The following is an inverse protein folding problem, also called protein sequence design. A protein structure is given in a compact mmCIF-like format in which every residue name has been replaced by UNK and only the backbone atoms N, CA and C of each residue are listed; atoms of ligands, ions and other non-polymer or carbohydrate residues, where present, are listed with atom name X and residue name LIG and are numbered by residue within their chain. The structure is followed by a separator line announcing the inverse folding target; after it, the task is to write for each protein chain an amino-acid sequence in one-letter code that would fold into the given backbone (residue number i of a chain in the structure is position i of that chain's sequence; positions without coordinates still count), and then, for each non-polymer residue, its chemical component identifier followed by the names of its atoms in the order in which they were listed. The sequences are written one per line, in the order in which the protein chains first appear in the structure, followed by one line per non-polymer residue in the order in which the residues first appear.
data_IF_549182944857
#
_entry.id   IF_549182944857
#
_cell.length_a   1.000
_cell.length_b   1.000
_cell.length_c   1.000
_cell.angle_alpha   90.00
_cell.angle_beta   90.00
_cell.angle_gamma   90.00
#
_symmetry.space_group_name_H-M   'P 1'
#
loop_
_entity.id
_entity.type
_entity.pdbx_description
1 polymer ?
#
# COMPACT_ATOMS: atom_id res chain seq x y z
N UNK A 1 26.28 -33.00 -18.58
CA UNK A 1 25.54 -32.91 -19.67
C UNK A 1 24.35 -34.61 -19.49
N UNK A 2 24.54 -35.71 -19.16
CA UNK A 2 22.90 -36.54 -18.86
C UNK A 2 22.22 -36.40 -17.84
N UNK A 3 22.78 -35.78 -16.88
CA UNK A 3 21.86 -35.62 -15.84
C UNK A 3 20.58 -34.39 -15.71
N UNK A 4 20.41 -33.51 -17.04
CA UNK A 4 19.10 -32.99 -17.19
C UNK A 4 18.43 -33.78 -18.03
N UNK A 5 18.61 -34.91 -18.48
CA UNK A 5 17.77 -35.36 -19.34
C UNK A 5 16.58 -36.28 -18.85
N UNK A 6 17.63 -36.95 -17.57
CA UNK A 6 16.62 -37.31 -17.03
C UNK A 6 15.39 -37.18 -15.80
N UNK A 7 15.75 -36.26 -15.73
CA UNK A 7 14.36 -35.23 -14.95
C UNK A 7 12.93 -35.19 -15.95
N UNK A 8 13.18 -35.17 -17.07
CA UNK A 8 12.00 -35.14 -18.11
C UNK A 8 11.19 -35.96 -18.68
N UNK A 9 12.09 -37.73 -17.86
CA UNK A 9 11.41 -39.20 -17.90
C UNK A 9 10.27 -39.32 -17.05
N UNK A 10 10.50 -39.04 -15.95
CA UNK A 10 9.51 -39.02 -15.24
C UNK A 10 7.95 -38.19 -15.07
N UNK A 11 7.60 -37.85 -16.36
CA UNK A 11 6.29 -37.72 -16.48
C UNK A 11 5.33 -39.08 -16.07
N UNK A 12 5.05 -38.91 -14.63
CA UNK A 12 4.34 -39.30 -13.80
C UNK A 12 2.96 -39.21 -14.79
N UNK A 13 2.03 -39.90 -14.58
CA UNK A 13 0.61 -39.60 -15.45
C UNK A 13 0.15 -38.76 -14.58
N UNK A 14 -0.27 -37.07 -14.13
CA UNK A 14 0.05 -36.67 -13.36
C UNK A 14 -1.55 -37.00 -13.48
N UNK A 15 -2.64 -36.18 -12.49
CA UNK A 15 -4.03 -36.32 -12.48
C UNK A 15 -4.39 -35.27 -13.51
N UNK A 16 -5.52 -34.88 -14.35
CA UNK A 16 -5.46 -34.18 -15.11
C UNK A 16 -6.48 -32.87 -14.56
N UNK A 17 -6.62 -32.75 -13.38
CA UNK A 17 -7.16 -32.25 -11.83
C UNK A 17 -5.77 -31.21 -11.41
N UNK A 18 -4.50 -31.99 -11.06
CA UNK A 18 -3.57 -31.48 -10.52
C UNK A 18 -3.25 -30.67 -11.75
N UNK A 19 -3.11 -30.94 -12.86
CA UNK A 19 -1.99 -30.42 -14.43
C UNK A 19 -3.13 -29.36 -14.14
N UNK A 20 -4.53 -29.17 -14.27
CA UNK A 20 -5.48 -28.16 -14.37
C UNK A 20 -5.33 -26.90 -13.47
N UNK A 21 -4.82 -27.66 -12.41
CA UNK A 21 -3.90 -26.58 -11.14
C UNK A 21 -3.03 -25.92 -11.10
N UNK A 22 -2.28 -26.52 -11.99
CA UNK A 22 -0.45 -26.05 -12.36
C UNK A 22 -1.03 -24.93 -13.29
N UNK A 23 -1.43 -25.41 -14.42
CA UNK A 23 -2.23 -24.41 -15.39
C UNK A 23 -2.32 -23.15 -14.81
N UNK A 24 -3.94 -23.30 -14.32
CA UNK A 24 -4.57 -21.91 -13.87
C UNK A 24 -3.32 -21.00 -12.90
N UNK A 25 -2.13 -21.44 -11.97
CA UNK A 25 -1.62 -21.01 -11.11
C UNK A 25 -0.39 -20.27 -12.14
N UNK A 26 -0.32 -21.06 -13.38
CA UNK A 26 0.37 -20.46 -14.08
C UNK A 26 0.18 -19.07 -14.91
N UNK A 27 -1.39 -19.10 -15.33
CA UNK A 27 -2.41 -18.08 -16.04
C UNK A 27 -1.80 -16.94 -15.16
N UNK A 28 -2.32 -17.05 -13.81
CA UNK A 28 -2.21 -16.37 -12.29
C UNK A 28 -0.75 -15.03 -12.92
N UNK A 29 0.20 -15.50 -12.91
CA UNK A 29 1.64 -15.84 -12.47
C UNK A 29 1.84 -14.99 -13.93
N UNK A 30 1.33 -15.69 -15.02
CA UNK A 30 2.15 -14.88 -16.64
C UNK A 30 1.12 -13.73 -16.83
N UNK A 31 -0.40 -13.69 -15.91
CA UNK A 31 -0.60 -12.53 -15.83
C UNK A 31 -0.61 -11.30 -15.60
N UNK A 32 0.06 -11.82 -14.14
CA UNK A 32 0.53 -10.31 -13.22
C UNK A 32 1.79 -9.80 -13.45
N UNK A 33 2.83 -10.85 -14.71
CA UNK A 33 3.82 -10.44 -15.33
C UNK A 33 3.68 -9.28 -16.77
N UNK A 34 2.49 -9.79 -17.28
CA UNK A 34 1.95 -9.06 -18.29
C UNK A 34 1.56 -7.70 -17.69
N UNK A 35 0.62 -7.85 -16.72
CA UNK A 35 -0.29 -6.25 -16.28
C UNK A 35 1.30 -5.48 -15.88
N UNK A 36 2.22 -6.18 -15.29
CA UNK A 36 3.46 -5.25 -15.18
C UNK A 36 4.49 -5.14 -16.65
N UNK A 37 4.33 -5.48 -17.45
CA UNK A 37 4.87 -5.29 -18.80
C UNK A 37 4.02 -4.10 -19.39
N UNK A 38 2.51 -4.15 -19.17
CA UNK A 38 1.64 -3.18 -19.99
C UNK A 38 2.24 -2.18 -18.94
N UNK A 39 2.35 -2.02 -17.88
CA UNK A 39 2.46 -0.43 -17.09
C UNK A 39 3.89 0.25 -17.62
N UNK A 40 4.95 -0.71 -18.05
CA UNK A 40 6.33 -0.32 -18.31
C UNK A 40 6.55 -0.45 -19.70
N UNK A 41 5.87 -0.59 -20.78
CA UNK A 41 5.83 -1.06 -21.75
C UNK A 41 7.03 -1.52 -22.57
N UNK A 42 7.44 -2.76 -21.84
CA UNK A 42 8.44 -3.45 -21.76
C UNK A 42 8.20 -4.17 -23.50
N UNK A 43 9.44 -4.78 -24.12
CA UNK A 43 9.58 -5.48 -25.40
C UNK A 43 9.02 -6.96 -25.55
N UNK A 44 8.59 -7.29 -24.51
CA UNK A 44 8.40 -8.99 -23.93
C UNK A 44 6.40 -8.92 -24.10
N UNK A 45 6.12 -8.03 -24.00
CA UNK A 45 4.34 -7.53 -24.12
C UNK A 45 3.53 -8.53 -25.13
N UNK A 46 4.47 -8.70 -26.63
CA UNK A 46 3.41 -9.78 -27.09
C UNK A 46 4.27 -11.04 -27.33
N UNK A 47 4.93 -11.54 -26.76
CA UNK A 47 5.39 -12.85 -26.12
C UNK A 47 4.74 -12.97 -24.84
N UNK A 48 4.71 -12.18 -23.55
CA UNK A 48 3.80 -12.76 -22.96
C UNK A 48 2.20 -13.04 -23.09
N UNK A 49 1.47 -12.14 -23.97
CA UNK A 49 0.30 -12.13 -24.85
C UNK A 49 -0.14 -13.72 -24.92
N UNK A 50 0.64 -13.99 -25.94
CA UNK A 50 0.66 -15.22 -26.73
C UNK A 50 0.78 -16.47 -25.51
N UNK A 51 1.78 -16.45 -24.53
CA UNK A 51 1.62 -17.55 -23.25
C UNK A 51 0.28 -17.36 -22.56
N UNK A 52 0.05 -16.50 -22.43
CA UNK A 52 -1.42 -16.21 -21.68
C UNK A 52 -2.26 -17.06 -22.54
N UNK A 53 -1.98 -16.78 -23.75
CA UNK A 53 -3.30 -17.24 -24.64
C UNK A 53 -3.05 -18.85 -24.59
N UNK A 54 -2.14 -19.37 -24.91
CA UNK A 54 -1.64 -20.59 -24.79
C UNK A 54 -1.83 -21.39 -23.71
N UNK A 55 -1.66 -21.35 -22.41
CA UNK A 55 -1.88 -21.49 -21.15
C UNK A 55 -3.63 -21.58 -20.93
N UNK A 56 -4.46 -20.29 -21.64
CA UNK A 56 -6.13 -20.59 -21.47
C UNK A 56 -6.45 -21.41 -22.48
N UNK A 57 -6.08 -22.18 -23.84
CA UNK A 57 -6.70 -23.43 -24.17
C UNK A 57 -6.05 -24.17 -23.83
N UNK A 58 -4.74 -24.65 -22.98
CA UNK A 58 -4.80 -25.31 -22.51
C UNK A 58 -5.59 -26.07 -21.17
N UNK A 59 -5.90 -24.71 -20.62
CA UNK A 59 -6.74 -24.65 -19.30
C UNK A 59 -8.50 -25.29 -20.29
N UNK A 60 -8.90 -24.90 -20.88
CA UNK A 60 -10.36 -25.03 -21.33
C UNK A 60 -10.08 -26.84 -22.17
N UNK A 61 -9.16 -27.11 -22.86
CA UNK A 61 -8.59 -28.65 -23.35
C UNK A 61 -8.44 -29.53 -21.77
N UNK A 62 -7.96 -29.42 -20.86
CA UNK A 62 -7.52 -29.74 -19.29
C UNK A 62 -9.22 -30.20 -18.53
N UNK A 63 -9.91 -28.79 -18.56
CA UNK A 63 -11.20 -28.75 -18.25
C UNK A 63 -12.50 -30.05 -19.34
N UNK A 64 -12.07 -29.72 -20.28
CA UNK A 64 -12.71 -30.65 -21.46
C UNK A 64 -12.61 -32.26 -21.02
N UNK A 65 -11.45 -32.35 -20.75
CA UNK A 65 -11.17 -33.66 -20.29
C UNK A 65 -11.71 -34.14 -19.01
N UNK A 66 -11.67 -33.56 -17.76
CA UNK A 66 -12.05 -33.59 -16.62
C UNK A 66 -13.57 -33.66 -16.53
N UNK A 67 -14.60 -32.85 -17.37
CA UNK A 67 -16.00 -32.78 -17.77
C UNK A 67 -15.99 -34.05 -18.68
N UNK A 68 -15.11 -34.23 -19.34
CA UNK A 68 -16.15 -35.59 -20.41
C UNK A 68 -16.78 -34.73 -21.19
N UNK A 69 -16.82 -35.56 -22.91
CA UNK A 69 -17.86 -35.12 -23.64
C UNK A 69 -19.36 -35.07 -23.10
N UNK A 70 -19.46 -33.91 -22.76
CA UNK A 70 -21.19 -33.35 -22.25
C UNK A 70 -21.93 -33.43 -23.52
N UNK A 71 -22.79 -34.40 -23.30
CA UNK A 71 -23.51 -34.99 -23.89
C UNK A 71 -24.65 -34.11 -24.24
N UNK A 72 -25.31 -33.52 -25.52
CA UNK A 72 -25.79 -32.45 -26.52
C UNK A 72 -27.03 -32.17 -25.37
N UNK A 73 -27.49 -30.48 -24.83
CA UNK A 73 -28.04 -30.91 -24.25
C UNK A 73 -29.13 -30.84 -24.81
N UNK A 74 -30.34 -31.67 -24.02
CA UNK A 74 -31.57 -31.78 -24.94
C UNK A 74 -32.18 -30.96 -24.65
N UNK A 75 -32.61 -30.17 -26.86
CA UNK A 75 -33.48 -29.32 -26.81
C UNK A 75 -34.36 -29.15 -26.02
N UNK A 76 -34.60 -27.79 -25.02
CA UNK A 76 -35.72 -27.71 -24.28
C UNK A 76 -36.92 -27.06 -25.38
N UNK A 77 -38.32 -27.06 -25.63
CA UNK A 77 -38.82 -26.59 -25.96
C UNK A 77 -39.62 -25.14 -25.35
N UNK A 78 -39.30 -24.29 -26.27
CA UNK A 78 -39.36 -22.87 -26.00
C UNK A 78 -41.10 -22.85 -25.19
N UNK A 79 -41.15 -22.46 -23.91
CA UNK A 79 -42.07 -22.43 -22.98
C UNK A 79 -42.67 -20.81 -24.27
N UNK A 80 -44.05 -21.22 -24.92
CA UNK A 80 -45.04 -19.60 -25.48
C UNK A 80 -45.43 -19.23 -23.90
N UNK A 81 -44.45 -18.12 -23.88
CA UNK A 81 -44.88 -16.91 -22.76
C UNK A 81 -46.14 -16.01 -23.05
N UNK A 82 -47.08 -16.39 -22.93
CA UNK A 82 -48.26 -15.37 -22.38
C UNK A 82 -47.74 -14.49 -21.81
N UNK A 83 -46.90 -13.06 -21.86
CA UNK A 83 -46.41 -12.29 -20.94
C UNK A 83 -47.61 -11.57 -20.26
N UNK A 84 -47.44 -11.66 -18.76
CA UNK A 84 -48.85 -11.36 -18.15
C UNK A 84 -47.89 -9.58 -17.77
N UNK A 85 -49.07 -8.81 -19.14
CA UNK A 85 -48.70 -6.78 -19.26
C UNK A 85 -49.25 -6.79 -18.23
N UNK A 86 -48.76 -7.11 -16.79
CA UNK A 86 -49.91 -5.94 -15.78
C UNK A 86 -49.02 -5.55 -14.57
N UNK A 87 -47.80 -5.24 -14.86
CA UNK A 87 -46.94 -4.44 -13.76
C UNK A 87 -47.32 -3.22 -13.29
N UNK A 88 -48.32 -2.59 -12.59
CA UNK A 88 -48.70 -1.25 -12.02
C UNK A 88 -47.71 -1.10 -10.69
N UNK A 89 -47.04 0.20 -10.77
CA UNK A 89 -46.42 0.83 -9.04
C UNK A 89 -47.61 2.17 -9.10
N UNK A 90 -47.91 1.81 -7.55
CA UNK A 90 -49.37 2.66 -7.59
C UNK A 90 -50.23 2.91 -7.71
N UNK A 91 -50.64 1.64 -8.81
CA UNK A 91 -51.79 1.42 -9.29
C UNK A 91 -51.50 1.82 -11.33
N UNK A 92 -50.20 2.73 -10.97
CA UNK A 92 -49.72 3.56 -12.24
C UNK A 92 -49.24 2.09 -13.56
N UNK A 93 -50.36 2.42 -14.76
CA UNK A 93 -49.53 1.07 -15.31
C UNK A 93 -47.92 1.39 -16.12
N UNK A 94 -46.93 0.74 -15.94
CA UNK A 94 -45.65 0.53 -17.00
C UNK A 94 -45.51 1.80 -18.13
N UNK A 95 -46.19 1.59 -18.93
CA UNK A 95 -46.39 2.77 -20.27
C UNK A 95 -46.53 4.28 -19.40
N UNK A 96 -46.91 4.36 -18.48
CA UNK A 96 -46.99 6.09 -17.27
C UNK A 96 -45.88 6.31 -16.54
N UNK A 97 -45.15 5.16 -16.97
CA UNK A 97 -44.23 5.33 -15.59
C UNK A 97 -43.13 7.10 -15.97
N UNK A 98 -43.03 7.43 -15.72
CA UNK A 98 -41.60 8.36 -15.36
C UNK A 98 -40.22 8.01 -15.55
N UNK A 99 -39.04 9.00 -15.73
CA UNK A 99 -37.85 8.68 -15.92
C UNK A 99 -37.22 8.87 -14.14
N UNK A 100 -38.25 9.42 -13.40
CA UNK A 100 -37.84 8.79 -11.83
C UNK A 100 -38.10 7.61 -11.22
N UNK A 101 -39.67 6.95 -11.92
CA UNK A 101 -40.07 5.72 -11.50
C UNK A 101 -38.73 4.53 -12.32
N UNK A 102 -38.03 4.58 -13.59
CA UNK A 102 -37.28 3.69 -13.84
C UNK A 102 -35.82 3.86 -13.40
N UNK A 103 -35.51 5.13 -13.18
CA UNK A 103 -34.27 5.30 -12.26
C UNK A 103 -34.73 4.39 -10.79
N UNK A 104 -35.78 4.98 -10.29
CA UNK A 104 -35.67 4.09 -8.77
C UNK A 104 -35.76 2.77 -9.08
N UNK A 105 -36.49 2.05 -9.47
CA UNK A 105 -36.98 0.71 -10.52
C UNK A 105 -35.22 0.03 -10.68
N UNK A 106 -34.50 0.80 -11.19
CA UNK A 106 -32.99 0.37 -11.59
C UNK A 106 -32.36 0.30 -10.58
N UNK A 107 -32.18 0.91 -9.48
CA UNK A 107 -31.68 1.44 -8.52
C UNK A 107 -31.93 0.37 -7.39
N UNK A 108 -33.53 0.20 -7.20
CA UNK A 108 -33.96 -1.14 -6.43
C UNK A 108 -33.65 -2.68 -6.73
N UNK A 109 -33.38 -2.54 -8.75
CA UNK A 109 -32.97 -4.36 -8.84
C UNK A 109 -31.75 -4.24 -8.35
N UNK A 110 -30.87 -3.49 -8.91
CA UNK A 110 -29.32 -3.42 -8.09
C UNK A 110 -29.27 -4.12 -6.58
N UNK A 111 -29.83 -3.79 -5.87
CA UNK A 111 -30.12 -3.76 -4.61
C UNK A 111 -30.96 -5.37 -4.36
N UNK A 112 -31.16 -5.99 -5.51
CA UNK A 112 -31.90 -7.19 -5.26
C UNK A 112 -31.14 -8.40 -5.84
N UNK A 113 -31.73 -9.62 -5.55
CA UNK A 113 -30.81 -11.06 -5.62
C UNK A 113 -30.98 -11.30 -7.30
N UNK A 114 -30.44 -12.33 -7.46
CA UNK A 114 -30.12 -12.37 -9.16
C UNK A 114 -31.67 -13.26 -9.14
N UNK A 115 -32.34 -14.14 -8.47
CA UNK A 115 -33.24 -14.57 -8.32
C UNK A 115 -34.39 -13.58 -9.08
N UNK A 116 -34.87 -12.79 -8.12
CA UNK A 116 -35.49 -11.16 -8.01
C UNK A 116 -35.35 -10.52 -8.80
N UNK A 117 -34.17 -10.34 -9.55
CA UNK A 117 -34.24 -9.78 -11.08
C UNK A 117 -34.09 -9.87 -12.09
N UNK A 118 -33.93 -12.20 -12.36
CA UNK A 118 -35.06 -12.56 -12.75
C UNK A 118 -35.99 -12.79 -13.22
N UNK A 119 -36.90 -12.82 -12.38
CA UNK A 119 -38.11 -12.62 -12.19
C UNK A 119 -38.84 -10.93 -12.57
N UNK A 120 -38.21 -10.23 -12.06
CA UNK A 120 -38.59 -8.72 -12.40
C UNK A 120 -38.12 -8.50 -13.63
N UNK A 121 -37.40 -8.72 -14.37
CA UNK A 121 -36.87 -8.87 -15.95
C UNK A 121 -37.78 -9.66 -17.04
N UNK A 122 -38.59 -10.95 -16.30
CA UNK A 122 -39.46 -12.08 -16.79
C UNK A 122 -40.89 -10.83 -16.85
N UNK A 123 -41.26 -10.21 -15.78
CA UNK A 123 -42.56 -9.58 -15.48
C UNK A 123 -42.52 -8.20 -16.34
N UNK A 124 -41.35 -7.54 -16.54
CA UNK A 124 -41.01 -6.37 -17.24
C UNK A 124 -41.55 -6.61 -18.74
N UNK A 125 -40.78 -7.78 -19.45
CA UNK A 125 -41.25 -7.77 -20.94
C UNK A 125 -39.45 -7.24 -21.77
N UNK A 126 -39.98 -7.48 -22.71
CA UNK A 126 -38.79 -6.91 -23.70
C UNK A 126 -38.43 -4.90 -23.38
N UNK A 127 -40.14 -4.72 -23.84
CA UNK A 127 -39.67 -3.20 -23.26
C UNK A 127 -39.11 -2.60 -22.33
N UNK A 128 -39.59 -3.27 -20.79
CA UNK A 128 -39.16 -2.76 -19.88
C UNK A 128 -37.71 -3.41 -19.79
N UNK A 129 -37.05 -4.05 -20.27
CA UNK A 129 -35.99 -4.94 -20.34
C UNK A 129 -34.57 -3.68 -20.54
N UNK A 130 -35.23 -3.45 -21.70
CA UNK A 130 -34.70 -1.91 -23.09
C UNK A 130 -34.51 -0.68 -21.99
N UNK A 131 -35.54 -0.33 -21.64
CA UNK A 131 -35.54 0.74 -20.45
C UNK A 131 -35.01 0.51 -19.36
N UNK A 132 -34.62 -0.35 -18.66
CA UNK A 132 -34.15 -0.64 -17.21
C UNK A 132 -32.30 -0.61 -17.96
N UNK A 133 -31.79 -1.46 -19.28
CA UNK A 133 -30.21 -1.26 -19.88
C UNK A 133 -30.38 0.36 -19.93
N UNK A 134 -30.96 0.83 -20.67
CA UNK A 134 -30.73 2.48 -21.01
C UNK A 134 -30.38 3.49 -19.49
N UNK A 135 -31.29 2.53 -18.67
CA UNK A 135 -31.49 3.99 -17.34
C UNK A 135 -30.19 3.39 -16.58
N UNK A 136 -29.10 1.95 -16.77
CA UNK A 136 -28.16 1.23 -15.84
C UNK A 136 -27.10 1.75 -16.84
N UNK A 137 -26.62 1.96 -17.99
CA UNK A 137 -26.05 2.83 -18.76
C UNK A 137 -26.08 3.97 -18.32
N UNK A 138 -26.77 5.15 -18.24
CA UNK A 138 -27.01 6.45 -17.55
C UNK A 138 -26.02 6.42 -16.34
N UNK A 139 -26.73 5.95 -15.38
CA UNK A 139 -26.03 5.47 -14.25
C UNK A 139 -24.61 5.16 -13.98
N UNK A 140 -24.38 4.32 -14.71
CA UNK A 140 -22.76 3.59 -15.10
C UNK A 140 -21.96 5.07 -15.06
N UNK A 141 -22.64 5.55 -16.28
CA UNK A 141 -21.60 7.33 -16.95
C UNK A 141 -22.00 7.79 -15.97
N UNK A 142 -23.07 8.23 -15.28
CA UNK A 142 -22.90 9.49 -14.09
C UNK A 142 -21.85 8.79 -13.08
N UNK A 143 -21.88 7.36 -12.55
CA UNK A 143 -20.97 7.49 -11.52
C UNK A 143 -19.52 7.43 -12.04
N UNK A 144 -19.40 7.16 -13.59
CA UNK A 144 -17.82 7.56 -14.31
C UNK A 144 -17.50 8.61 -13.91
N UNK A 145 -18.43 9.25 -14.15
CA UNK A 145 -17.90 10.99 -13.95
C UNK A 145 -18.38 11.05 -12.81
N UNK A 146 -19.24 10.87 -11.74
CA UNK A 146 -18.76 11.32 -10.04
C UNK A 146 -17.43 10.89 -9.51
N UNK A 147 -17.09 9.55 -10.08
CA UNK A 147 -15.79 8.86 -9.65
C UNK A 147 -14.31 9.83 -10.31
N UNK A 148 -14.78 9.76 -11.36
CA UNK A 148 -13.75 11.00 -11.96
C UNK A 148 -13.46 12.41 -11.05
N UNK A 149 -14.27 12.90 -10.66
CA UNK A 149 -14.45 13.85 -10.19
C UNK A 149 -14.06 14.44 -8.87
N UNK A 150 -13.92 13.15 -8.07
CA UNK A 150 -13.53 12.19 -6.80
C UNK A 150 -12.14 12.28 -6.87
N UNK A 151 -11.74 11.49 -7.65
CA UNK A 151 -10.10 11.32 -7.69
C UNK A 151 -9.35 12.63 -8.86
N UNK A 152 -10.14 13.71 -9.34
CA UNK A 152 -8.98 15.08 -9.68
C UNK A 152 -9.32 15.71 -8.09
N UNK A 153 -10.60 15.89 -7.80
CA UNK A 153 -10.50 16.06 -6.38
C UNK A 153 -8.94 15.55 -5.22
N UNK A 154 -9.42 14.28 -5.11
CA UNK A 154 -8.14 13.63 -4.35
C UNK A 154 -6.33 13.89 -4.98
N UNK A 155 -6.19 13.68 -6.33
CA UNK A 155 -5.06 14.13 -6.66
C UNK A 155 -4.59 15.75 -6.36
N UNK A 156 -5.21 17.21 -6.70
CA UNK A 156 -5.38 18.10 -6.35
C UNK A 156 -4.96 18.15 -4.46
N UNK A 157 -5.39 17.20 -3.96
CA UNK A 157 -5.29 17.55 -2.12
C UNK A 157 -4.00 16.79 -2.22
N UNK A 158 -3.31 15.76 -2.73
CA UNK A 158 -2.35 14.81 -2.60
C UNK A 158 -1.25 15.82 -3.28
N UNK A 159 -1.14 16.62 -4.37
CA UNK A 159 -0.39 17.66 -4.45
C UNK A 159 -0.26 18.81 -3.76
N UNK A 160 -1.28 19.22 -3.55
CA UNK A 160 -1.15 20.06 -2.05
C UNK A 160 -0.58 20.05 -0.93
N UNK A 161 -0.94 18.46 -0.77
CA UNK A 161 0.07 18.12 0.93
C UNK A 161 1.59 17.79 0.36
N UNK A 162 1.85 17.39 -0.98
CA UNK A 162 3.00 16.98 -1.23
C UNK A 162 4.05 18.59 -1.14
N UNK A 163 3.36 19.46 -2.00
CA UNK A 163 4.05 20.99 -1.90
C UNK A 163 3.79 21.70 -0.31
N UNK A 164 3.34 21.01 0.59
CA UNK A 164 3.20 21.26 2.12
C UNK A 164 4.28 20.57 2.55
N UNK A 165 4.49 20.21 2.20
CA UNK A 165 5.62 19.06 3.23
C UNK A 165 6.86 19.56 2.80
N UNK A 166 6.75 20.07 0.89
CA UNK A 166 8.27 20.07 0.57
C UNK A 166 8.56 21.49 1.29
N UNK A 167 7.79 22.86 1.08
CA UNK A 167 8.17 23.56 1.84
C UNK A 167 8.63 23.70 3.19
N UNK A 168 7.58 22.62 4.09
CA UNK A 168 8.75 22.18 5.66
C UNK A 168 9.64 22.00 5.72
N UNK A 169 10.01 20.86 4.50
CA UNK A 169 11.47 20.36 4.24
C UNK A 169 12.46 21.30 3.92
N UNK A 170 12.65 22.67 3.27
CA UNK A 170 13.11 23.84 2.65
C UNK A 170 13.18 24.47 4.29
N UNK A 171 12.17 24.74 4.75
CA UNK A 171 12.31 25.75 6.36
C UNK A 171 13.34 25.04 6.62
N UNK A 172 12.93 23.51 7.39
CA UNK A 172 13.77 23.08 7.71
C UNK A 172 15.19 22.63 7.57
N UNK A 173 15.54 22.60 6.31
CA UNK A 173 16.79 22.74 5.69
C UNK A 173 17.60 23.95 5.75
N UNK A 174 16.19 25.17 5.71
CA UNK A 174 16.99 26.83 5.96
C UNK A 174 17.69 26.84 7.08
N UNK A 175 16.70 26.27 8.46
CA UNK A 175 16.52 26.06 9.81
C UNK A 175 18.09 25.30 10.04
N UNK A 176 18.42 24.59 9.81
CA UNK A 176 19.65 23.54 9.52
C UNK A 176 20.78 24.23 9.58
N UNK A 177 21.16 24.79 8.13
CA UNK A 177 21.82 25.88 7.68
C UNK A 177 22.29 26.76 8.65
N UNK A 178 21.15 27.56 8.70
CA UNK A 178 21.54 28.96 10.00
C UNK A 178 22.01 28.41 11.04
N UNK A 179 21.81 27.36 11.83
CA UNK A 179 22.21 26.90 12.41
C UNK A 179 23.16 26.20 12.93
N UNK A 180 23.68 25.35 11.86
CA UNK A 180 25.12 25.59 11.30
C UNK A 180 26.32 26.45 11.00
N UNK A 181 25.87 27.72 10.72
CA UNK A 181 26.83 28.71 10.81
C UNK A 181 26.80 29.06 12.02
N UNK A 182 26.07 29.29 13.07
CA UNK A 182 26.11 29.49 14.92
C UNK A 182 26.93 28.57 15.01
N UNK A 183 26.39 27.38 15.27
CA UNK A 183 27.74 26.13 15.65
C UNK A 183 28.90 26.18 15.17
N UNK A 184 29.34 27.08 13.81
CA UNK A 184 31.24 27.13 13.92
C UNK A 184 31.66 27.09 14.61
N UNK A 185 33.22 26.84 15.09
CA UNK A 185 33.93 26.59 16.23
C UNK A 185 34.28 28.27 16.74
N UNK A 186 34.55 29.06 15.84
CA UNK A 186 34.68 30.22 15.93
C UNK A 186 33.77 31.54 16.43
N UNK A 187 32.19 31.10 15.64
CA UNK A 187 31.16 31.34 16.41
C UNK A 187 31.07 30.58 17.74
N UNK A 188 31.02 29.52 18.12
CA UNK A 188 31.26 29.35 19.64
C UNK A 188 31.71 29.99 20.52
N UNK A 189 32.93 29.59 19.96
CA UNK A 189 34.72 30.26 21.35
C UNK A 189 33.99 31.95 21.51
N UNK A 190 33.10 33.07 20.89
CA UNK A 190 33.32 33.86 20.54
C UNK A 190 31.35 34.40 21.50
N UNK A 191 30.91 33.76 21.69
CA UNK A 191 29.44 33.32 22.26
C UNK A 191 29.74 33.44 23.74
N UNK A 192 28.66 34.08 24.75
CA UNK A 192 28.99 34.16 26.20
C UNK A 192 28.33 33.02 26.51
N UNK A 193 28.49 32.12 27.98
CA UNK A 193 27.55 30.87 28.32
C UNK A 193 26.29 31.00 28.26
N UNK A 194 25.46 32.22 28.39
CA UNK A 194 23.95 32.23 28.09
C UNK A 194 23.89 32.00 26.74
N UNK A 195 24.41 32.56 25.81
CA UNK A 195 23.94 32.20 24.38
C UNK A 195 24.65 30.82 23.98
N UNK A 196 25.39 30.52 24.24
CA UNK A 196 25.84 28.86 24.31
C UNK A 196 24.53 27.94 25.21
N UNK A 197 24.13 28.37 26.17
CA UNK A 197 23.06 27.82 26.40
C UNK A 197 21.38 27.86 25.71
N UNK A 198 21.45 29.24 25.33
CA UNK A 198 20.15 28.98 24.12
C UNK A 198 20.06 28.17 23.04
N UNK A 199 21.44 28.55 22.49
CA UNK A 199 21.71 27.39 20.85
C UNK A 199 21.49 26.33 21.31
N UNK A 200 22.04 25.69 22.82
CA UNK A 200 21.90 24.29 23.28
C UNK A 200 20.40 24.43 23.22
N UNK A 201 19.48 24.86 23.94
CA UNK A 201 17.89 24.75 23.98
C UNK A 201 17.38 24.70 22.45
N UNK A 202 17.93 25.29 21.74
CA UNK A 202 17.57 25.24 19.99
C UNK A 202 17.65 23.81 19.13
N UNK A 203 19.16 23.29 19.52
CA UNK A 203 19.72 22.61 18.56
C UNK A 203 18.51 20.99 19.16
N UNK A 204 18.49 20.94 20.43
CA UNK A 204 17.61 20.15 21.07
C UNK A 204 18.24 19.12 21.62
N UNK A 205 17.07 17.90 22.19
CA UNK A 205 17.63 16.65 22.91
C UNK A 205 18.73 16.12 22.52
N UNK A 206 18.77 16.37 21.02
CA UNK A 206 20.55 15.44 20.60
C UNK A 206 21.86 16.21 20.86
N UNK A 207 21.47 16.95 20.72
CA UNK A 207 22.56 18.32 21.64
C UNK A 207 23.52 17.35 23.13
N UNK A 208 22.44 17.31 23.95
CA UNK A 208 22.74 16.90 25.37
C UNK A 208 23.23 15.07 25.28
N UNK A 209 22.78 14.49 24.24
CA UNK A 209 23.10 12.97 24.49
C UNK A 209 24.24 13.09 23.42
N UNK A 210 24.77 13.83 22.64
CA UNK A 210 26.10 14.01 21.77
C UNK A 210 27.24 14.24 23.08
N UNK A 211 27.02 15.25 24.19
CA UNK A 211 27.90 16.20 24.96
C UNK A 211 28.23 14.35 26.22
N UNK A 212 26.90 13.95 26.44
CA UNK A 212 26.65 13.09 26.74
C UNK A 212 27.95 11.60 26.54
N UNK A 213 27.65 11.30 25.51
CA UNK A 213 29.05 10.49 24.49
C UNK A 213 30.28 10.92 24.88
N UNK A 214 30.15 12.37 24.46
CA UNK A 214 31.61 13.02 24.67
C UNK A 214 32.19 12.61 25.76
N UNK A 215 31.26 13.16 27.01
CA UNK A 215 32.03 12.87 28.65
C UNK A 215 31.94 11.66 28.52
N UNK A 216 31.97 10.52 28.47
CA UNK A 216 31.51 8.97 28.54
C UNK A 216 33.05 8.92 28.00
N UNK A 217 33.24 9.68 26.85
CA UNK A 217 34.32 8.89 25.86
C UNK A 217 35.82 9.44 26.47
N UNK A 218 35.23 11.04 27.11
CA UNK A 218 36.49 11.32 27.61
C UNK A 218 37.20 10.57 29.02
N UNK A 219 35.78 10.27 30.09
CA UNK A 219 36.18 9.64 30.78
C UNK A 219 36.80 8.31 31.07
N UNK A 220 36.21 7.25 30.21
CA UNK A 220 36.57 6.23 29.43
C UNK A 220 37.78 6.13 29.50
N UNK A 221 38.57 7.39 28.56
CA UNK A 221 40.21 7.35 28.62
C UNK A 221 40.91 7.48 29.32
N UNK A 222 40.44 8.41 30.45
CA UNK A 222 40.85 9.37 31.03
C UNK A 222 40.98 8.75 32.26
N UNK A 223 40.05 8.34 32.83
CA UNK A 223 39.85 7.49 34.04
C UNK A 223 40.92 6.26 34.19
N UNK A 224 41.18 5.28 33.44
CA UNK A 224 42.51 4.32 33.77
C UNK A 224 43.71 4.67 33.70
N UNK A 225 43.89 6.01 33.17
CA UNK A 225 45.47 6.78 33.35
C UNK A 225 45.14 7.27 34.83
N UNK A 226 44.46 8.47 34.91
CA UNK A 226 44.18 8.83 36.20
C UNK A 226 44.14 7.58 37.50
N UNK A 227 43.70 6.51 37.60
CA UNK A 227 43.35 5.42 38.48
C UNK A 227 44.91 4.95 38.55
N UNK A 228 45.70 5.16 37.62
CA UNK A 228 46.90 4.29 37.47
C UNK A 228 47.99 5.16 38.11
N UNK A 229 47.73 6.43 37.68
CA UNK A 229 48.53 7.24 38.23
C UNK A 229 48.53 7.71 39.85
N UNK A 230 47.30 7.26 40.24
CA UNK A 230 47.41 7.83 42.06
C UNK A 230 47.89 6.48 42.17
N UNK A 231 47.63 5.26 41.51
CA UNK A 231 48.04 4.07 42.53
C UNK A 231 49.67 3.94 42.55
N UNK A 232 50.54 4.33 41.27
CA UNK A 232 51.46 4.88 41.71
C UNK A 232 52.16 5.80 42.43
N UNK A 233 51.26 6.60 42.50
CA UNK A 233 51.79 8.17 43.55
C UNK A 233 51.68 7.57 45.31
N UNK A 234 50.45 6.76 45.28
CA UNK A 234 50.39 6.57 46.73
C UNK A 234 50.28 4.90 47.45
N UNK A 235 50.84 4.24 45.97
CA UNK A 235 50.37 3.03 46.03
C UNK A 235 49.24 2.20 46.75
N UNK A 236 48.37 2.81 46.54
CA UNK A 236 47.00 2.04 47.12
C UNK A 236 45.88 2.45 45.96
N UNK A 237 45.38 1.89 45.72
CA UNK A 237 43.82 1.53 44.85
C UNK A 237 43.03 2.89 45.25
N UNK A 238 42.37 3.55 44.72
CA UNK A 238 41.40 4.42 45.27
C UNK A 238 40.28 4.07 45.57
N UNK A 239 39.69 4.13 46.99
CA UNK A 239 38.56 3.10 47.00
C UNK A 239 37.06 3.57 46.46
N UNK A 240 36.77 3.04 45.61
CA UNK A 240 35.58 3.01 45.16
C UNK A 240 34.28 3.07 46.05
N UNK A 241 34.26 2.61 47.13
CA UNK A 241 33.13 2.21 48.29
C UNK A 241 33.08 4.42 48.63
N UNK A 242 34.08 5.12 48.44
CA UNK A 242 34.00 6.41 49.09
C UNK A 242 33.55 7.40 47.95
N UNK A 243 33.10 6.41 46.55
CA UNK A 243 32.58 7.53 45.30
C UNK A 243 31.78 8.70 45.46
N UNK A 244 31.19 9.17 46.89
CA UNK A 244 30.19 9.94 47.08
C UNK A 244 31.19 11.16 47.27
N UNK A 245 32.25 11.34 47.50
CA UNK A 245 33.41 12.25 47.38
C UNK A 245 33.82 12.27 45.44
N UNK A 246 33.98 11.16 44.98
CA UNK A 246 34.14 11.33 43.59
C UNK A 246 32.08 12.08 42.45
N UNK A 247 31.67 12.05 43.44
CA UNK A 247 29.92 12.50 42.97
C UNK A 247 30.29 13.84 43.12
N UNK A 248 30.99 14.40 44.01
CA UNK A 248 31.18 15.32 44.18
C UNK A 248 31.79 16.64 43.47
N UNK A 249 33.22 15.57 43.38
CA UNK A 249 34.04 16.12 42.22
C UNK A 249 33.45 16.63 40.77
N UNK A 250 32.73 15.18 40.25
CA UNK A 250 31.94 14.74 39.04
C UNK A 250 31.00 16.01 39.11
N UNK A 251 30.53 16.26 40.06
CA UNK A 251 29.51 17.31 40.07
C UNK A 251 30.01 18.95 40.03
N UNK A 252 31.16 19.36 40.70
CA UNK A 252 31.94 19.97 40.84
C UNK A 252 32.29 20.40 39.17
N UNK A 253 33.09 19.70 38.19
CA UNK A 253 33.33 19.38 36.89
C UNK A 253 31.88 20.01 35.85
N UNK A 254 30.83 18.79 36.10
CA UNK A 254 29.35 19.75 35.80
C UNK A 254 29.20 21.41 36.07
N UNK A 255 29.69 21.35 37.28
CA UNK A 255 29.43 22.93 37.60
C UNK A 255 30.16 23.51 36.49
N UNK A 256 31.71 23.31 36.42
CA UNK A 256 32.57 24.23 35.93
C UNK A 256 32.09 23.81 34.34
N UNK A 257 31.76 23.11 33.77
CA UNK A 257 30.92 22.74 32.28
C UNK A 257 29.30 24.15 32.29
N UNK A 258 28.51 24.12 33.22
CA UNK A 258 27.39 24.82 33.69
C UNK A 258 27.64 26.11 34.01
N UNK A 259 29.10 26.63 34.36
CA UNK A 259 28.60 28.39 34.63
C UNK A 259 29.61 28.90 33.21
#
# INVERSE_FOLDING_TARGET
TRERMDEKAAAVESDPKEEALRVAKQIEEARAKLKKAEAFKLPELEQLRREVYDLEVRATELQAQILGPMAPMPTMPLPSLEVPSRLKKNGVPMDQWTDADWMELTEASEKMSVEKRFDLAQALGWAGRKKIAEFTEKLEEKRRAEEGQLEEQRRGEEDEELAQDEARREEARAKAQELRSKLNFESIRDMTNEERFEVAKEVGPAYFVSLGFVAMSYWALSAPFLLWAYHESTGQWPDLGSLDTLSAAAGAFAGFFAV
#
